data_IF_680771340720
#
_entry.id   IF_680771340720
#
_cell.length_a   1.000
_cell.length_b   1.000
_cell.length_c   1.000
_cell.angle_alpha   90.00
_cell.angle_beta   90.00
_cell.angle_gamma   90.00
#
_symmetry.space_group_name_H-M   'P 1'
#
loop_
_entity.id
_entity.type
_entity.pdbx_description
1 polymer ?
#
# COMPACT_ATOMS: atom_id res chain seq x y z
N UNK A 1 0.45 34.39 0.50
CA UNK A 1 2.06 34.70 0.75
C UNK A 1 2.24 33.27 1.45
N UNK A 2 2.75 32.27 -0.32
CA UNK A 2 2.55 30.98 0.53
C UNK A 2 4.03 30.78 1.78
N UNK A 3 3.65 30.65 2.64
CA UNK A 3 4.76 30.58 3.61
C UNK A 3 5.47 29.38 2.74
N UNK A 4 6.63 28.98 2.86
CA UNK A 4 7.54 28.06 2.33
C UNK A 4 8.00 27.15 3.09
N UNK A 5 7.20 25.85 3.09
CA UNK A 5 7.04 24.87 4.61
C UNK A 5 8.80 24.45 4.21
N UNK A 6 9.69 24.94 5.24
CA UNK A 6 11.01 24.79 5.16
C UNK A 6 11.32 23.31 4.86
N UNK A 7 12.47 22.41 4.18
CA UNK A 7 12.56 21.57 3.95
C UNK A 7 13.78 21.46 4.85
N UNK A 8 13.97 19.91 5.71
CA UNK A 8 14.56 19.63 6.80
C UNK A 8 15.75 18.28 6.28
N UNK A 9 16.79 18.99 5.95
CA UNK A 9 17.61 17.58 5.58
C UNK A 9 18.14 16.86 7.01
N UNK A 10 18.14 15.58 6.92
CA UNK A 10 18.92 14.73 8.51
C UNK A 10 19.73 14.04 7.39
N UNK A 11 21.13 13.65 7.77
CA UNK A 11 21.87 12.75 7.52
C UNK A 11 22.10 11.82 8.57
N UNK A 12 23.04 10.39 7.85
CA UNK A 12 22.70 9.59 8.48
C UNK A 12 24.39 8.39 7.81
N UNK A 13 24.90 7.74 8.62
CA UNK A 13 26.10 6.99 8.14
C UNK A 13 25.35 5.63 7.35
N UNK A 14 26.14 5.46 6.13
CA UNK A 14 25.42 3.70 5.90
C UNK A 14 26.38 3.04 6.22
N UNK A 15 26.07 1.63 6.63
CA UNK A 15 26.77 0.61 6.94
C UNK A 15 27.68 0.39 5.89
N UNK A 16 28.64 -0.10 6.43
CA UNK A 16 29.56 -0.75 5.33
C UNK A 16 28.81 -2.08 3.98
N UNK A 17 28.80 -1.38 2.84
CA UNK A 17 27.76 -1.78 2.09
C UNK A 17 28.75 -3.66 1.63
N UNK A 18 29.98 -3.32 1.60
CA UNK A 18 30.40 -4.64 1.43
C UNK A 18 30.47 -5.66 2.26
N UNK A 19 30.07 -5.27 3.51
CA UNK A 19 29.72 -6.45 4.80
C UNK A 19 28.47 -6.84 4.82
N UNK A 20 27.19 -5.81 3.76
CA UNK A 20 26.53 -6.53 3.40
C UNK A 20 26.19 -7.76 2.14
N UNK A 21 25.20 -8.57 2.00
CA UNK A 21 24.60 -9.13 1.00
C UNK A 21 22.95 -9.10 0.87
N UNK A 22 23.12 -9.17 -0.38
CA UNK A 22 21.27 -8.82 -0.53
C UNK A 22 21.53 -10.37 -1.41
N UNK A 23 20.24 -10.99 -0.76
CA UNK A 23 19.28 -12.05 -1.23
C UNK A 23 18.25 -11.85 -1.99
N UNK A 24 17.68 -12.56 -2.90
CA UNK A 24 16.34 -12.84 -3.97
C UNK A 24 15.51 -13.34 -3.24
N UNK A 25 14.06 -13.32 -3.03
CA UNK A 25 13.63 -15.05 -2.57
C UNK A 25 12.26 -14.54 -3.48
N UNK A 26 11.69 -15.73 -4.16
CA UNK A 26 10.75 -15.59 -4.40
C UNK A 26 9.29 -16.50 -3.91
N UNK A 27 8.42 -15.93 -4.43
CA UNK A 27 7.28 -16.30 -3.48
C UNK A 27 6.52 -17.43 -4.79
N UNK A 28 6.34 -18.58 -4.62
CA UNK A 28 5.60 -19.65 -5.23
C UNK A 28 4.64 -18.91 -5.75
N UNK A 29 4.46 -19.71 -7.08
CA UNK A 29 2.46 -18.63 -7.58
C UNK A 29 1.11 -19.69 -6.74
N UNK A 30 1.35 -21.13 -6.78
CA UNK A 30 0.44 -21.75 -6.20
C UNK A 30 0.58 -21.79 -4.49
N UNK A 31 1.24 -20.26 -3.86
CA UNK A 31 0.62 -19.90 -1.96
C UNK A 31 -0.59 -19.43 -2.38
N UNK A 32 -1.33 -20.03 -1.80
CA UNK A 32 -2.99 -20.20 -1.20
C UNK A 32 -3.49 -19.15 -1.21
N UNK A 33 -2.62 -17.81 -1.43
CA UNK A 33 -3.35 -16.46 -0.62
C UNK A 33 -4.16 -15.80 -2.54
N UNK A 34 -5.73 -16.43 -2.32
CA UNK A 34 -6.53 -16.33 -3.63
C UNK A 34 -6.11 -14.93 -4.32
N UNK A 35 -6.50 -15.17 -5.57
CA UNK A 35 -6.14 -14.56 -6.97
C UNK A 35 -6.09 -13.21 -7.20
N UNK A 36 -5.88 -12.66 -6.23
CA UNK A 36 -5.91 -10.74 -6.06
C UNK A 36 -5.01 -10.27 -4.81
N UNK A 37 -4.17 -11.24 -4.46
CA UNK A 37 -3.12 -10.81 -2.94
C UNK A 37 -2.00 -10.97 -3.63
N UNK A 38 -1.09 -9.69 -3.75
CA UNK A 38 0.39 -10.02 -3.72
C UNK A 38 1.08 -10.50 -2.69
N UNK A 39 1.02 -11.76 -2.56
CA UNK A 39 1.68 -12.38 -2.15
C UNK A 39 3.41 -12.08 -1.34
N UNK A 40 3.87 -11.62 -2.20
CA UNK A 40 5.16 -11.17 -1.97
C UNK A 40 5.20 -9.93 -0.72
N UNK A 41 4.48 -9.38 -0.83
CA UNK A 41 4.25 -7.99 -0.38
C UNK A 41 4.03 -8.47 0.49
N UNK A 42 3.14 -9.19 1.31
CA UNK A 42 2.67 -9.66 2.89
C UNK A 42 3.86 -10.27 3.22
N UNK A 43 4.14 -11.42 2.43
CA UNK A 43 5.74 -11.80 3.06
C UNK A 43 6.55 -11.42 3.28
N UNK A 44 7.36 -9.92 2.72
CA UNK A 44 7.92 -8.92 2.43
C UNK A 44 7.78 -8.08 4.14
N UNK A 45 6.41 -7.91 4.51
CA UNK A 45 5.78 -7.20 5.09
C UNK A 45 6.17 -8.30 6.89
N UNK A 46 5.88 -9.49 6.92
CA UNK A 46 5.89 -10.03 7.63
C UNK A 46 7.18 -10.54 7.94
N UNK A 47 8.33 -10.47 7.16
CA UNK A 47 9.57 -10.26 7.33
C UNK A 47 10.34 -9.16 7.95
N UNK A 48 9.82 -7.64 7.62
CA UNK A 48 10.46 -6.65 7.99
C UNK A 48 10.15 -6.63 9.56
N UNK A 49 8.80 -6.94 10.21
CA UNK A 49 8.52 -7.27 11.84
C UNK A 49 8.78 -8.15 12.53
N UNK A 50 9.45 -9.42 12.08
CA UNK A 50 9.65 -10.52 12.52
C UNK A 50 11.39 -10.70 12.39
N UNK A 51 11.66 -9.89 11.71
CA UNK A 51 13.75 -10.02 11.91
C UNK A 51 14.11 -8.70 11.59
N UNK A 52 14.71 -8.34 12.96
CA UNK A 52 15.31 -6.84 12.92
C UNK A 52 16.18 -6.41 12.08
N UNK A 53 17.65 -7.14 12.16
CA UNK A 53 18.34 -6.85 11.22
C UNK A 53 18.63 -7.14 9.66
N UNK A 54 17.40 -7.15 8.93
CA UNK A 54 16.88 -6.88 7.54
C UNK A 54 16.34 -5.87 7.18
N UNK A 55 16.73 -5.46 5.98
CA UNK A 55 16.00 -4.12 5.16
C UNK A 55 15.34 -5.04 3.89
N UNK A 56 14.40 -4.75 4.02
CA UNK A 56 13.46 -5.84 2.64
C UNK A 56 12.44 -4.83 1.57
N UNK A 57 12.38 -5.52 0.11
CA UNK A 57 11.28 -4.46 -0.27
C UNK A 57 10.89 -5.78 -1.66
N UNK A 58 9.62 -5.58 -1.63
CA UNK A 58 8.93 -6.51 -2.79
C UNK A 58 9.21 -5.63 -4.20
N UNK A 59 9.12 -7.03 -4.98
CA UNK A 59 9.50 -6.40 -6.57
C UNK A 59 8.07 -6.23 -6.87
N UNK A 60 8.56 -4.83 -7.62
CA UNK A 60 6.77 -4.20 -8.09
C UNK A 60 6.79 -4.75 -9.53
N UNK A 61 7.65 -5.57 -9.94
CA UNK A 61 7.34 -6.03 -11.45
C UNK A 61 6.88 -7.11 -11.93
N UNK A 62 7.32 -8.00 -12.78
CA UNK A 62 6.10 -8.91 -13.25
C UNK A 62 6.61 -10.12 -12.26
N UNK A 63 8.04 -9.90 -11.04
CA UNK A 63 8.39 -11.50 -10.55
C UNK A 63 7.41 -10.94 -8.70
N UNK A 64 7.19 -12.28 -8.41
CA UNK A 64 6.54 -12.09 -7.04
C UNK A 64 7.56 -12.06 -6.41
N UNK A 65 8.91 -11.85 -6.34
CA UNK A 65 9.87 -11.36 -5.47
C UNK A 65 10.23 -10.55 -4.44
N UNK A 66 11.08 -10.63 -3.32
CA UNK A 66 11.49 -10.32 -2.43
C UNK A 66 12.98 -9.69 -2.11
N UNK A 67 13.20 -8.58 -2.27
CA UNK A 67 14.50 -7.88 -2.33
C UNK A 67 15.15 -7.88 -0.82
N UNK A 68 15.85 -8.23 -0.15
CA UNK A 68 16.40 -8.87 1.47
C UNK A 68 17.89 -7.98 1.13
N UNK A 69 18.25 -6.95 2.13
CA UNK A 69 19.42 -6.55 2.54
C UNK A 69 19.67 -7.33 3.75
N UNK A 70 20.94 -7.78 4.22
CA UNK A 70 21.17 -8.23 5.34
C UNK A 70 22.88 -8.63 6.13
N UNK A 71 23.04 -8.42 7.01
CA UNK A 71 24.66 -8.60 7.31
C UNK A 71 25.10 -9.92 6.98
N UNK A 72 26.39 -10.28 5.89
CA UNK A 72 27.18 -11.38 6.12
C UNK A 72 27.35 -12.04 7.24
N UNK A 73 27.21 -11.78 8.12
CA UNK A 73 26.99 -12.53 9.28
C UNK A 73 25.94 -13.25 9.81
N UNK A 74 25.22 -12.36 9.75
CA UNK A 74 23.80 -12.99 9.32
C UNK A 74 23.33 -13.93 8.94
N UNK A 75 23.42 -14.17 7.69
CA UNK A 75 23.66 -14.92 6.32
C UNK A 75 24.28 -16.11 6.29
N UNK A 76 25.70 -16.02 6.99
CA UNK A 76 26.23 -16.83 7.27
C UNK A 76 25.92 -18.00 8.56
N UNK A 77 24.76 -17.82 9.24
CA UNK A 77 24.46 -18.33 10.37
C UNK A 77 23.36 -19.55 9.73
N UNK A 78 22.59 -19.58 8.75
CA UNK A 78 21.52 -20.35 7.91
C UNK A 78 20.46 -19.98 8.50
N UNK A 79 19.80 -18.94 9.48
CA UNK A 79 19.06 -18.90 10.34
C UNK A 79 18.09 -18.68 9.38
N UNK A 80 18.04 -17.20 8.19
CA UNK A 80 17.04 -17.14 7.58
C UNK A 80 16.88 -17.67 6.48
N UNK A 81 17.86 -18.87 6.03
CA UNK A 81 17.68 -19.78 4.90
C UNK A 81 16.46 -20.57 5.26
N UNK A 82 16.65 -21.20 6.31
CA UNK A 82 16.03 -21.95 7.17
C UNK A 82 14.55 -21.43 7.64
N UNK A 83 14.30 -20.37 7.74
CA UNK A 83 13.20 -19.50 7.48
C UNK A 83 12.00 -19.24 6.19
N UNK A 84 13.12 -18.53 5.30
CA UNK A 84 12.35 -18.85 3.84
C UNK A 84 11.89 -20.55 3.29
N UNK A 85 12.49 -21.44 3.74
CA UNK A 85 12.28 -22.65 3.88
C UNK A 85 10.97 -23.21 4.20
N UNK A 86 10.64 -22.50 5.48
CA UNK A 86 9.52 -23.05 6.55
C UNK A 86 8.65 -22.23 5.76
N UNK A 87 9.03 -20.93 5.11
CA UNK A 87 7.58 -19.68 4.35
C UNK A 87 7.74 -20.16 3.09
N UNK A 88 8.25 -21.69 2.82
CA UNK A 88 7.92 -22.04 1.50
C UNK A 88 8.41 -21.07 0.26
N UNK A 89 9.80 -20.14 0.85
CA UNK A 89 10.33 -19.19 -0.13
C UNK A 89 11.38 -20.19 -0.72
N UNK A 90 11.96 -19.79 -2.09
CA UNK A 90 13.12 -19.80 -2.62
C UNK A 90 13.82 -18.93 -3.08
N UNK A 91 15.07 -18.84 -1.81
CA UNK A 91 16.39 -17.78 -1.92
C UNK A 91 16.87 -18.24 -2.84
N UNK A 92 17.57 -16.85 -3.48
CA UNK A 92 18.69 -17.41 -4.40
C UNK A 92 20.13 -17.02 -3.70
N UNK A 93 21.29 -17.48 -4.88
CA UNK A 93 22.57 -17.15 -4.20
C UNK A 93 22.69 -15.63 -3.49
N UNK A 94 23.53 -15.06 -2.55
CA UNK A 94 24.25 -14.08 -2.19
C UNK A 94 24.13 -13.09 -3.58
N UNK A 95 23.89 -11.44 -3.34
CA UNK A 95 25.08 -10.80 -4.17
C UNK A 95 25.36 -9.62 -3.90
N UNK A 96 26.21 -9.17 -4.31
CA UNK A 96 26.64 -7.57 -3.63
C UNK A 96 25.12 -6.25 -3.51
N UNK A 97 25.45 -5.79 -2.79
CA UNK A 97 24.40 -4.42 -2.52
C UNK A 97 25.16 -3.43 -3.09
N UNK A 98 24.34 -2.75 -3.65
CA UNK A 98 24.43 -1.66 -4.46
C UNK A 98 23.64 -0.45 -3.86
N UNK A 99 24.30 1.18 -4.00
CA UNK A 99 23.62 1.98 -3.31
C UNK A 99 22.46 2.05 -3.18
N UNK A 100 21.52 2.18 -4.41
CA UNK A 100 20.32 1.85 -5.08
C UNK A 100 19.26 0.44 -4.59
N UNK A 101 19.76 -0.64 -4.44
CA UNK A 101 18.97 -1.74 -3.99
C UNK A 101 19.27 -2.04 -2.11
N UNK A 102 20.15 -1.17 -1.50
CA UNK A 102 19.63 -0.42 -0.40
C UNK A 102 18.83 0.44 0.15
N UNK A 103 18.53 1.39 -0.64
CA UNK A 103 18.20 2.60 -0.90
C UNK A 103 16.46 1.91 -0.89
N UNK A 104 16.17 1.49 -2.03
CA UNK A 104 14.85 0.70 -2.31
C UNK A 104 14.38 0.07 -0.81
N UNK A 105 15.50 -1.02 -0.26
CA UNK A 105 15.08 -1.60 0.36
C UNK A 105 14.54 -0.81 2.11
N UNK A 106 15.58 0.18 1.60
CA UNK A 106 15.28 1.23 3.49
C UNK A 106 14.33 1.77 3.30
N UNK A 107 13.68 2.46 2.15
CA UNK A 107 12.60 3.44 1.88
C UNK A 107 11.53 2.65 2.24
N UNK A 108 11.38 0.94 1.54
CA UNK A 108 10.63 0.40 1.55
C UNK A 108 10.44 -0.18 3.02
N UNK A 109 11.37 -0.77 3.91
CA UNK A 109 11.28 -1.10 5.53
C UNK A 109 11.30 -0.02 6.41
N UNK A 110 11.49 1.42 6.43
CA UNK A 110 11.30 2.44 6.77
C UNK A 110 9.64 2.88 7.11
N UNK A 111 8.97 2.55 5.30
CA UNK A 111 7.99 3.19 5.12
C UNK A 111 6.85 1.88 6.15
N UNK A 112 7.36 1.05 5.90
CA UNK A 112 6.67 -0.31 6.43
C UNK A 112 6.48 -0.53 7.96
N UNK A 113 7.76 0.00 8.53
CA UNK A 113 8.17 0.48 10.12
C UNK A 113 6.89 1.84 10.69
N UNK A 114 6.79 2.52 9.89
CA UNK A 114 6.67 3.69 9.96
C UNK A 114 4.57 3.49 10.60
N UNK A 115 4.46 2.51 9.56
CA UNK A 115 2.69 2.38 9.58
C UNK A 115 2.31 1.74 10.72
N UNK A 116 1.49 2.07 11.46
CA UNK A 116 -0.02 2.74 10.81
C UNK A 116 -0.16 4.08 11.46
N UNK A 117 1.46 4.63 12.36
CA UNK A 117 1.54 6.00 13.24
C UNK A 117 1.67 6.73 11.98
N UNK A 118 2.29 6.86 10.50
CA UNK A 118 2.47 7.75 9.71
C UNK A 118 1.91 6.85 8.43
N UNK A 119 1.26 7.06 7.28
CA UNK A 119 0.74 6.39 6.49
C UNK A 119 0.82 7.17 4.84
N UNK A 120 1.29 6.41 3.63
CA UNK A 120 1.74 6.33 2.77
C UNK A 120 -0.07 6.61 1.74
N UNK A 121 0.31 8.02 1.44
CA UNK A 121 -1.06 8.92 0.83
C UNK A 121 -0.71 9.53 -0.46
N UNK A 122 -0.85 8.95 -1.61
CA UNK A 122 0.75 9.54 -2.68
C UNK A 122 1.52 9.49 -2.11
N UNK A 123 2.17 10.93 -2.13
CA UNK A 123 3.52 11.26 -1.96
C UNK A 123 3.69 11.74 -0.59
N UNK A 124 2.88 11.66 0.23
CA UNK A 124 2.65 12.09 1.61
C UNK A 124 3.02 11.31 2.62
N UNK A 125 2.90 11.13 3.44
CA UNK A 125 3.22 10.36 4.92
C UNK A 125 1.97 10.64 6.07
N UNK A 126 1.06 10.43 6.17
CA UNK A 126 -0.39 11.62 6.96
C UNK A 126 -0.08 10.60 8.43
N UNK A 127 -0.20 11.54 9.30
CA UNK A 127 -0.47 10.87 10.57
C UNK A 127 -1.57 10.00 11.21
N UNK A 128 -1.55 8.90 11.81
CA UNK A 128 -2.49 8.75 12.52
C UNK A 128 -2.56 7.51 12.65
N UNK A 129 -3.27 6.18 13.11
CA UNK A 129 -3.89 5.17 12.41
C UNK A 129 -5.23 5.32 11.95
N UNK A 130 -6.19 6.02 12.30
CA UNK A 130 -7.13 6.08 11.71
C UNK A 130 -7.44 7.44 10.92
N UNK A 131 -6.48 7.65 9.84
CA UNK A 131 -6.11 8.61 9.04
C UNK A 131 -7.40 8.63 8.15
N UNK A 132 -7.95 7.56 7.59
CA UNK A 132 -9.14 7.10 6.38
C UNK A 132 -10.36 7.52 6.83
N UNK A 133 -10.64 8.06 8.10
CA UNK A 133 -12.35 7.64 8.79
C UNK A 133 -11.93 9.26 9.21
N UNK A 134 -11.15 9.88 9.51
CA UNK A 134 -11.39 11.08 9.57
C UNK A 134 -11.31 12.08 8.75
N UNK A 135 -12.40 12.71 9.36
CA UNK A 135 -12.47 14.45 8.01
C UNK A 135 -11.83 15.74 8.77
N UNK A 136 -10.79 15.44 9.49
CA UNK A 136 -10.25 16.79 9.92
C UNK A 136 -8.70 17.19 9.34
N UNK A 137 -8.78 17.97 9.66
CA UNK A 137 -7.00 18.60 9.18
C UNK A 137 -5.96 17.79 9.47
N UNK A 138 -4.97 17.34 9.12
CA UNK A 138 -4.29 16.10 9.45
C UNK A 138 -2.71 16.54 9.06
N UNK A 139 -1.83 16.13 10.33
CA UNK A 139 -0.45 16.79 9.90
C UNK A 139 0.17 15.46 9.23
N UNK A 140 0.78 16.39 7.92
CA UNK A 140 1.75 14.95 6.78
C UNK A 140 2.99 15.26 6.81
N UNK A 141 3.63 14.46 6.07
CA UNK A 141 5.49 15.25 5.91
C UNK A 141 5.63 14.25 3.99
N UNK A 142 6.31 15.02 3.15
CA UNK A 142 6.74 14.60 2.23
C UNK A 142 7.95 14.05 2.58
N UNK A 143 8.42 12.85 2.52
CA UNK A 143 9.41 12.17 2.88
C UNK A 143 10.40 11.72 1.27
N UNK A 144 11.49 12.24 0.95
CA UNK A 144 12.25 11.54 0.37
C UNK A 144 13.72 11.26 0.90
N UNK A 145 14.16 9.90 0.48
CA UNK A 145 15.24 9.30 0.89
C UNK A 145 16.07 8.80 -0.17
N UNK A 146 17.26 9.55 -0.17
CA UNK A 146 18.84 9.51 -0.88
C UNK A 146 19.46 8.81 -0.23
N UNK A 147 19.73 7.39 -1.12
CA UNK A 147 21.55 7.16 -0.57
C UNK A 147 22.76 6.79 -1.36
N UNK A 148 23.60 7.15 -0.54
CA UNK A 148 25.10 7.02 -1.10
C UNK A 148 26.06 6.02 -0.29
N UNK A 149 27.64 5.90 -1.14
CA UNK A 149 28.19 4.80 -0.68
C UNK A 149 28.33 5.33 0.81
N UNK A 150 28.49 6.27 0.94
CA UNK A 150 28.38 7.29 2.43
C UNK A 150 27.45 7.24 3.42
N UNK A 151 26.53 7.64 2.81
CA UNK A 151 25.71 8.24 3.76
C UNK A 151 24.09 8.19 3.00
N UNK A 152 22.62 8.17 4.16
CA UNK A 152 21.81 8.34 3.76
C UNK A 152 21.32 9.78 3.85
N UNK A 153 20.58 10.38 3.25
CA UNK A 153 19.88 11.83 3.19
C UNK A 153 18.27 11.56 2.92
N UNK A 154 17.73 12.12 4.28
CA UNK A 154 16.37 12.10 4.73
C UNK A 154 15.83 13.49 4.45
N UNK A 155 15.17 14.14 3.25
CA UNK A 155 14.48 15.05 2.93
C UNK A 155 13.21 15.23 3.50
N UNK A 156 12.66 15.76 4.30
CA UNK A 156 11.25 16.10 5.07
C UNK A 156 10.89 17.03 5.22
N UNK A 157 9.35 17.62 4.53
CA UNK A 157 8.62 18.80 4.60
C UNK A 157 7.44 18.49 5.01
N UNK A 158 7.27 19.20 6.49
CA UNK A 158 5.78 19.52 6.92
C UNK A 158 5.01 19.70 5.67
N UNK A 159 3.27 19.30 5.85
CA UNK A 159 2.21 19.63 5.33
C UNK A 159 0.99 19.29 6.59
N UNK A 160 -0.01 20.38 6.18
CA UNK A 160 -0.97 19.55 6.72
C UNK A 160 -1.97 19.66 5.20
N UNK A 161 -2.87 18.72 5.55
CA UNK A 161 -3.59 18.07 4.05
C UNK A 161 -5.59 17.87 4.96
N UNK A 162 -6.14 17.94 4.18
CA UNK A 162 -7.58 17.52 4.48
C UNK A 162 -7.69 16.54 3.72
N UNK A 163 -7.87 15.05 3.93
CA UNK A 163 -8.65 14.04 3.37
C UNK A 163 -10.35 14.26 3.21
N UNK A 164 -10.73 14.52 2.07
CA UNK A 164 -12.33 14.18 1.54
C UNK A 164 -12.38 13.36 1.25
N UNK A 165 -12.89 11.82 1.50
CA UNK A 165 -13.74 10.89 0.95
C UNK A 165 -14.73 11.23 -0.51
N UNK A 166 -14.90 10.65 -1.24
CA UNK A 166 -15.82 10.61 -2.01
C UNK A 166 -17.20 10.82 -1.54
N UNK A 167 -18.12 11.86 -1.82
CA UNK A 167 -19.09 11.90 -0.93
C UNK A 167 -20.33 11.35 -2.14
N UNK A 168 -21.57 10.59 -1.69
CA UNK A 168 -21.96 10.12 -2.86
C UNK A 168 -22.56 11.08 -3.53
N UNK A 169 -22.51 12.42 -3.07
CA UNK A 169 -23.10 13.86 -3.80
C UNK A 169 -21.93 14.28 -5.25
N UNK A 170 -21.16 13.89 -5.12
CA UNK A 170 -19.67 14.36 -5.49
C UNK A 170 -20.18 13.33 -7.20
N UNK A 171 -20.91 12.20 -7.01
CA UNK A 171 -20.85 11.45 -8.00
C UNK A 171 -22.02 11.89 -8.94
N UNK A 172 -23.11 12.92 -8.92
CA UNK A 172 -23.97 13.94 -9.69
C UNK A 172 -24.95 12.31 -10.01
N UNK A 173 -25.10 11.84 -9.15
CA UNK A 173 -26.00 10.50 -9.66
C UNK A 173 -27.62 11.12 -9.04
N UNK A 174 -28.45 11.27 -9.81
CA UNK A 174 -30.08 11.58 -9.44
C UNK A 174 -30.78 11.06 -8.20
N UNK A 175 -31.40 11.47 -7.38
CA UNK A 175 -31.86 10.90 -6.33
C UNK A 175 -33.03 9.74 -6.48
N UNK A 176 -33.62 9.14 -7.76
CA UNK A 176 -34.78 8.03 -7.51
C UNK A 176 -33.26 7.13 -7.81
N UNK A 177 -32.92 6.94 -8.65
CA UNK A 177 -31.53 6.37 -8.74
C UNK A 177 -30.78 5.79 -7.50
N UNK A 178 -30.41 6.58 -6.53
CA UNK A 178 -30.38 6.82 -5.28
C UNK A 178 -31.24 6.45 -4.35
N UNK A 179 -32.40 6.50 -4.49
CA UNK A 179 -33.38 5.76 -3.63
C UNK A 179 -34.02 4.52 -3.96
N UNK A 180 -34.25 4.00 -5.27
CA UNK A 180 -33.94 2.69 -5.75
C UNK A 180 -32.77 1.68 -5.11
N UNK A 181 -31.10 2.35 -5.50
CA UNK A 181 -30.36 1.72 -4.62
C UNK A 181 -30.29 1.70 -3.40
N UNK A 182 -30.63 2.68 -2.30
CA UNK A 182 -30.71 2.79 -1.45
C UNK A 182 -31.40 1.48 -0.38
N UNK A 183 -32.80 1.30 -1.35
CA UNK A 183 -33.85 -0.07 -0.34
C UNK A 183 -33.38 -1.31 -1.02
N UNK A 184 -32.67 -1.78 -2.21
CA UNK A 184 -32.13 -2.70 -2.30
C UNK A 184 -31.04 -3.41 -1.73
N UNK A 185 -30.80 -4.28 -1.54
CA UNK A 185 -29.49 -4.85 -0.88
C UNK A 185 -28.33 -5.13 -1.55
N UNK A 186 -29.21 -5.57 -3.07
CA UNK A 186 -28.01 -5.81 -3.96
C UNK A 186 -27.60 -4.76 -4.99
N UNK A 187 -28.24 -3.60 -4.31
CA UNK A 187 -28.67 -2.62 -5.15
C UNK A 187 -27.16 -2.31 -6.24
N UNK A 188 -27.27 -1.83 -7.41
CA UNK A 188 -26.17 -1.37 -8.16
C UNK A 188 -26.76 -0.03 -8.95
N UNK A 189 -25.79 0.35 -9.19
CA UNK A 189 -25.63 1.77 -9.77
C UNK A 189 -24.90 1.19 -10.96
N UNK A 190 -25.09 1.79 -12.42
CA UNK A 190 -24.06 1.57 -13.36
C UNK A 190 -23.53 2.97 -13.55
N UNK A 191 -22.38 2.71 -14.91
CA UNK A 191 -21.41 3.92 -15.26
C UNK A 191 -22.34 5.14 -15.35
N UNK A 192 -23.54 4.87 -17.02
CA UNK A 192 -24.16 5.98 -17.09
C UNK A 192 -25.11 6.06 -16.08
N UNK A 193 -25.12 6.38 -15.18
CA UNK A 193 -26.33 6.47 -14.15
C UNK A 193 -25.09 8.00 -13.09
N UNK A 194 -23.45 7.82 -13.34
CA UNK A 194 -23.00 8.68 -12.89
C UNK A 194 -21.94 9.52 -13.25
N UNK A 195 -22.55 10.85 -12.82
CA UNK A 195 -21.57 11.88 -14.19
C UNK A 195 -20.14 12.08 -13.59
N UNK A 196 -19.60 12.04 -12.52
CA UNK A 196 -18.56 12.07 -12.43
C UNK A 196 -17.91 10.83 -12.03
N UNK A 197 -16.94 10.22 -12.93
CA UNK A 197 -16.51 8.90 -12.54
C UNK A 197 -15.30 8.50 -12.32
N UNK A 198 -13.96 10.02 -12.13
CA UNK A 198 -12.99 10.17 -11.82
C UNK A 198 -12.80 9.89 -10.15
N UNK A 199 -11.91 9.45 -9.89
CA UNK A 199 -11.46 8.94 -7.79
C UNK A 199 -10.43 8.62 -8.42
N UNK A 200 -9.40 9.07 -7.22
CA UNK A 200 -8.26 8.53 -6.56
C UNK A 200 -8.73 7.11 -5.60
N UNK A 201 -7.43 6.80 -5.71
CA UNK A 201 -7.69 5.26 -4.40
C UNK A 201 -6.22 5.26 -4.24
N UNK A 202 -6.22 5.03 -3.00
CA UNK A 202 -4.98 5.04 -2.02
C UNK A 202 -4.52 3.30 -1.88
N UNK A 203 -2.73 3.28 -1.81
CA UNK A 203 -2.10 4.44 -1.13
C UNK A 203 -1.94 5.19 -2.42
N UNK A 204 -1.88 4.54 -3.55
CA UNK A 204 -0.60 5.46 -4.69
C UNK A 204 -1.54 6.46 -5.22
N UNK A 205 -2.93 6.74 -4.67
CA UNK A 205 -3.42 7.83 -5.77
C UNK A 205 -3.24 7.82 -6.58
N UNK A 206 -3.66 6.61 -7.26
CA UNK A 206 -3.59 6.39 -8.71
C UNK A 206 -5.19 6.78 -9.24
N UNK A 207 -5.02 7.80 -10.45
CA UNK A 207 -6.59 8.08 -10.78
C UNK A 207 -6.96 6.72 -11.84
N UNK A 208 -8.18 6.63 -11.21
CA UNK A 208 -9.23 5.22 -11.97
C UNK A 208 -10.34 6.15 -12.11
N UNK A 209 -11.54 5.69 -12.94
CA UNK A 209 -12.87 5.47 -13.41
C UNK A 209 -14.08 4.63 -12.77
N UNK A 210 -14.59 5.07 -11.79
CA UNK A 210 -15.68 4.35 -11.09
C UNK A 210 -16.52 3.89 -12.37
N UNK A 211 -16.79 2.41 -12.42
CA UNK A 211 -17.39 1.86 -12.99
C UNK A 211 -19.24 1.59 -12.95
N UNK A 212 -18.88 1.32 -11.91
CA UNK A 212 -20.16 0.70 -10.52
C UNK A 212 -20.45 0.76 -9.30
N UNK A 213 -21.06 0.95 -8.64
CA UNK A 213 -21.37 0.88 -6.98
C UNK A 213 -22.21 0.12 -7.16
N UNK A 214 -21.72 -1.01 -6.12
CA UNK A 214 -22.29 -2.06 -5.43
C UNK A 214 -22.84 -1.95 -3.64
N UNK A 215 -23.54 -2.38 -3.60
CA UNK A 215 -23.60 -2.72 -2.02
C UNK A 215 -22.96 -4.29 -1.05
N UNK A 216 -22.99 -5.28 -2.28
CA UNK A 216 -22.37 -6.64 -1.77
C UNK A 216 -20.77 -6.56 -2.50
N UNK A 217 -20.00 -7.69 -1.69
CA UNK A 217 -18.38 -7.39 -2.78
C UNK A 217 -19.03 -8.55 -3.73
N UNK A 218 -18.85 -8.18 -5.01
CA UNK A 218 -18.42 -8.98 -6.30
C UNK A 218 -18.48 -10.24 -6.01
N UNK A 219 -19.50 -11.35 -6.69
CA UNK A 219 -18.34 -12.94 -6.62
C UNK A 219 -17.29 -13.14 -7.35
N UNK A 220 -17.02 -12.42 -8.30
CA UNK A 220 -15.68 -12.30 -9.19
C UNK A 220 -14.45 -11.48 -8.08
N UNK A 221 -14.99 -11.17 -7.25
CA UNK A 221 -13.75 -10.25 -6.32
C UNK A 221 -12.83 -11.02 -5.92
N UNK A 222 -11.54 -11.08 -5.61
CA UNK A 222 -10.53 -11.63 -5.15
C UNK A 222 -10.98 -11.29 -3.52
N UNK A 223 -11.70 -10.50 -3.00
CA UNK A 223 -11.96 -10.47 -1.70
C UNK A 223 -13.31 -10.95 -1.28
N UNK A 224 -13.56 -11.76 -0.29
CA UNK A 224 -15.15 -13.29 -0.66
C UNK A 224 -16.10 -12.08 0.48
N UNK A 225 -15.21 -11.46 1.67
CA UNK A 225 -15.86 -10.91 2.76
C UNK A 225 -15.25 -9.24 3.23
N UNK A 226 -16.00 -8.82 3.80
CA UNK A 226 -15.24 -7.62 3.88
C UNK A 226 -13.80 -7.48 4.85
N UNK A 227 -14.09 -8.60 6.04
CA UNK A 227 -13.17 -9.16 6.17
C UNK A 227 -11.51 -9.30 6.16
N UNK A 228 -11.74 -10.01 4.81
CA UNK A 228 -10.72 -10.22 4.36
C UNK A 228 -10.23 -8.99 3.24
N UNK A 229 -11.12 -7.84 3.07
CA UNK A 229 -10.69 -6.39 2.38
C UNK A 229 -9.87 -5.96 3.66
N UNK A 230 -10.70 -5.87 4.66
CA UNK A 230 -9.98 -5.07 5.79
C UNK A 230 -8.42 -5.73 6.28
N UNK A 231 -8.45 -7.27 6.11
CA UNK A 231 -7.06 -7.68 6.60
C UNK A 231 -5.94 -7.31 5.49
N UNK A 232 -6.26 -7.62 4.12
CA UNK A 232 -5.21 -7.47 3.29
C UNK A 232 -4.90 -6.06 3.04
N UNK A 233 -5.76 -4.76 3.44
CA UNK A 233 -5.29 -3.60 3.69
C UNK A 233 -4.35 -3.11 4.96
N UNK A 234 -5.01 -3.85 6.15
CA UNK A 234 -3.93 -3.84 7.25
C UNK A 234 -2.35 -4.49 6.98
N UNK A 235 -2.36 -5.83 6.68
CA UNK A 235 -1.42 -6.70 5.96
C UNK A 235 -0.43 -6.08 4.87
N UNK A 236 -1.03 -5.25 4.02
CA UNK A 236 -0.22 -4.83 2.89
C UNK A 236 0.53 -3.53 3.04
N UNK A 237 -0.62 -2.65 3.36
CA UNK A 237 -0.76 -1.11 3.49
C UNK A 237 -0.02 -0.89 5.28
N UNK A 238 -0.87 -1.86 6.15
CA UNK A 238 -0.82 -1.07 7.51
C UNK A 238 -2.41 -0.09 7.74
N UNK A 239 -3.08 -0.54 7.04
CA UNK A 239 -3.98 0.65 6.99
C UNK A 239 -5.16 -0.23 8.24
N UNK A 240 -6.16 0.65 8.41
CA UNK A 240 -7.15 0.43 9.45
C UNK A 240 -8.58 1.43 8.81
N UNK A 241 -9.02 -0.30 7.92
CA UNK A 241 -10.14 0.35 7.86
C UNK A 241 -11.43 0.37 8.98
N UNK A 242 -12.78 0.79 8.50
CA UNK A 242 -13.93 0.65 9.33
C UNK A 242 -13.95 -0.86 9.93
N UNK A 243 -14.66 -0.81 11.17
CA UNK A 243 -14.92 -1.94 12.24
C UNK A 243 -16.13 -2.87 11.36
N UNK A 244 -17.20 -1.94 11.25
CA UNK A 244 -18.12 -2.78 10.20
C UNK A 244 -18.17 -2.31 8.79
N UNK A 245 -18.99 -3.17 8.10
CA UNK A 245 -19.66 -3.07 6.90
C UNK A 245 -20.90 -2.40 6.89
N UNK A 246 -21.84 -2.26 7.82
CA UNK A 246 -23.04 -1.69 7.78
C UNK A 246 -22.63 -0.45 7.26
N UNK A 247 -23.74 -0.74 5.89
CA UNK A 247 -24.32 0.71 5.10
C UNK A 247 -23.21 0.29 4.14
N UNK A 248 -22.02 -0.20 4.26
CA UNK A 248 -20.82 -0.13 3.08
C UNK A 248 -21.31 0.72 1.64
N UNK A 249 -20.47 1.15 1.04
CA UNK A 249 -20.55 0.89 -0.36
C UNK A 249 -19.74 0.74 -0.93
N UNK A 250 -19.42 -0.42 -2.26
CA UNK A 250 -17.98 -0.84 -2.97
C UNK A 250 -18.12 0.00 -4.46
N UNK A 251 -17.14 0.47 -4.74
CA UNK A 251 -16.60 1.46 -6.06
C UNK A 251 -15.80 0.18 -6.50
N UNK A 252 -16.56 -0.43 -8.01
CA UNK A 252 -16.01 -0.93 -9.12
C UNK A 252 -15.27 0.42 -9.82
N UNK A 253 -13.74 0.07 -9.66
CA UNK A 253 -13.08 1.13 -10.51
C UNK A 253 -12.19 0.49 -11.56
N UNK A 254 -12.17 1.14 -13.04
CA UNK A 254 -10.88 0.87 -13.45
C UNK A 254 -9.75 1.65 -13.74
N UNK A 255 -8.70 0.93 -14.30
CA UNK A 255 -7.15 1.39 -14.27
C UNK A 255 -7.03 1.35 -15.55
N UNK A 256 -6.82 1.89 -16.69
CA UNK A 256 -6.72 1.86 -18.33
C UNK A 256 -5.30 1.08 -18.46
N UNK A 257 -4.22 1.52 -17.35
CA UNK A 257 -2.78 1.17 -17.59
C UNK A 257 -2.47 -0.01 -17.05
N UNK A 258 -3.78 -0.91 -16.22
CA UNK A 258 -3.78 -2.48 -15.84
C UNK A 258 -4.00 -3.55 -16.55
N UNK A 259 -5.43 -2.85 -17.40
CA UNK A 259 -5.86 -3.61 -18.23
C UNK A 259 -7.60 -3.65 -17.77
N UNK A 260 -8.17 -5.04 -18.43
CA UNK A 260 -9.35 -4.53 -18.24
C UNK A 260 -10.24 -5.21 -17.04
N UNK A 261 -9.06 -5.43 -15.88
CA UNK A 261 -9.40 -5.80 -14.37
C UNK A 261 -10.25 -4.64 -13.79
N UNK A 262 -12.07 -5.24 -13.34
CA UNK A 262 -12.13 -4.32 -12.21
C UNK A 262 -12.03 -4.26 -11.06
N UNK A 263 -11.69 -3.48 -10.10
CA UNK A 263 -10.96 -4.09 -8.58
C UNK A 263 -12.38 -3.13 -7.34
N UNK A 264 -12.50 -3.54 -6.62
CA UNK A 264 -13.64 -3.42 -5.55
C UNK A 264 -12.79 -2.71 -4.63
N UNK A 265 -13.29 -1.66 -4.33
CA UNK A 265 -12.77 -0.72 -2.94
C UNK A 265 -13.68 -0.39 -1.86
N UNK A 266 -13.87 -0.29 -1.07
CA UNK A 266 -15.23 0.46 -0.31
C UNK A 266 -14.64 1.69 -0.01
N UNK A 267 -15.61 2.52 0.21
CA UNK A 267 -15.75 4.00 0.49
C UNK A 267 -14.50 5.05 0.98
N UNK A 268 -13.94 4.19 2.02
CA UNK A 268 -13.25 4.75 2.78
C UNK A 268 -11.50 5.14 2.36
N UNK A 269 -11.48 4.36 0.95
CA UNK A 269 -10.40 4.87 0.55
C UNK A 269 -10.41 4.89 -1.08
N UNK A 270 -11.60 5.71 -1.32
CA UNK A 270 -11.89 6.66 -2.92
C UNK A 270 -12.21 8.12 -2.12
N UNK A 271 -11.21 8.25 -3.34
CA UNK A 271 -11.27 9.93 -3.16
C UNK A 271 -11.49 11.14 -4.40
N UNK A 272 -12.08 12.29 -3.97
CA UNK A 272 -12.52 12.54 -5.58
C UNK A 272 -11.20 13.06 -6.45
N UNK A 273 -11.45 12.85 -7.31
CA UNK A 273 -10.53 14.18 -8.53
C UNK A 273 -10.57 14.95 -8.71
#
# INVERSE_FOLDING_TARGET
MHERNAELLYFADVPALHELCLVVVSVPTDCKLGSGKQPHIIRCRELIFTEQDILATPSLGHGHSVQIVMPQSLYKTGRLQSRFQKMGLQAEKPRRVTPAIFQSCYRYTLLAKLAPGWNKVGDYLVQGRDFVTTNEKMNAICLDVTVTEKEVCLAVQAHIIRSSPIQLADLGVCRPVWDAFTRDVHGKIAEYSICNTWCHILPSMKKGKIVNLVRQIPEDSPFKTYKDMKRYWKNTYGYRLPDTDEGMIYYQVYFKPIGNTLFTYPLSVVFIS
#
